data_IF_179808511135
#
_entry.id   IF_179808511135
#
_cell.length_a   1.000
_cell.length_b   1.000
_cell.length_c   1.000
_cell.angle_alpha   90.00
_cell.angle_beta   90.00
_cell.angle_gamma   90.00
#
_symmetry.space_group_name_H-M   'P 1'
#
loop_
_entity.id
_entity.type
_entity.pdbx_description
1 polymer ?
#
# COMPACT_ATOMS: atom_id res chain seq x y z
N UNK A 1 63.46 4.48 -42.65
CA UNK A 1 63.86 5.72 -41.88
C UNK A 1 62.68 6.47 -42.24
N UNK A 2 62.75 7.29 -40.97
CA UNK A 2 61.74 8.76 -41.13
C UNK A 2 60.58 8.54 -41.33
N UNK A 3 59.72 8.52 -39.48
CA UNK A 3 58.64 8.93 -39.32
C UNK A 3 58.27 10.16 -39.16
N UNK A 4 56.89 10.33 -39.62
CA UNK A 4 56.23 11.58 -39.27
C UNK A 4 54.93 11.51 -38.90
N UNK A 5 54.35 11.77 -37.16
CA UNK A 5 53.68 11.10 -37.02
C UNK A 5 52.25 12.48 -37.05
N UNK A 6 51.29 12.46 -37.17
CA UNK A 6 50.26 13.21 -37.23
C UNK A 6 49.14 12.87 -36.42
N UNK A 7 49.01 12.64 -35.34
CA UNK A 7 48.07 12.25 -34.05
C UNK A 7 47.48 14.24 -33.79
N UNK A 8 46.26 14.07 -34.12
CA UNK A 8 45.18 14.88 -33.92
C UNK A 8 43.41 14.74 -34.39
N UNK A 9 42.98 14.66 -32.94
CA UNK A 9 41.43 15.05 -33.09
C UNK A 9 40.77 14.53 -33.55
N UNK A 10 40.43 13.00 -33.46
CA UNK A 10 39.13 12.33 -33.52
C UNK A 10 38.60 11.27 -32.12
N UNK A 11 38.94 11.85 -31.21
CA UNK A 11 38.45 11.28 -29.89
C UNK A 11 37.89 12.19 -29.00
N UNK A 12 36.58 13.23 -29.84
CA UNK A 12 36.56 14.05 -28.42
C UNK A 12 35.31 14.34 -28.76
N UNK A 13 34.15 13.36 -29.52
CA UNK A 13 32.63 13.04 -29.63
C UNK A 13 31.55 12.00 -29.19
N UNK A 14 32.37 11.46 -28.15
CA UNK A 14 31.70 9.74 -27.59
C UNK A 14 31.13 10.04 -25.91
N UNK A 15 31.10 11.62 -25.17
CA UNK A 15 30.95 11.79 -24.54
C UNK A 15 29.94 12.85 -23.97
N UNK A 16 28.93 13.53 -25.17
CA UNK A 16 27.96 13.94 -25.09
C UNK A 16 26.39 13.52 -25.82
N UNK A 17 26.31 12.39 -25.50
CA UNK A 17 25.09 11.81 -25.96
C UNK A 17 24.29 10.89 -24.76
N UNK A 18 24.84 11.01 -23.69
CA UNK A 18 24.03 10.81 -22.90
C UNK A 18 23.00 11.97 -22.62
N UNK A 19 22.10 11.96 -23.43
CA UNK A 19 20.88 12.53 -23.49
C UNK A 19 20.30 13.03 -22.07
N UNK A 20 20.42 13.79 -21.39
CA UNK A 20 20.40 13.76 -19.92
C UNK A 20 18.45 13.50 -20.28
N UNK A 21 18.28 12.79 -19.75
CA UNK A 21 16.69 12.32 -19.71
C UNK A 21 15.92 12.99 -19.15
N UNK A 22 14.95 13.77 -19.98
CA UNK A 22 14.14 14.78 -19.05
C UNK A 22 12.92 14.40 -19.25
N UNK A 23 12.03 14.43 -18.36
CA UNK A 23 10.51 14.52 -18.13
C UNK A 23 9.40 15.51 -17.90
N UNK A 24 8.21 15.46 -18.95
CA UNK A 24 7.54 15.91 -17.90
C UNK A 24 6.54 16.41 -16.92
N UNK A 25 6.86 16.99 -16.12
CA UNK A 25 6.28 17.40 -14.76
C UNK A 25 4.91 18.23 -14.96
N UNK A 26 3.44 17.62 -14.87
CA UNK A 26 2.40 18.48 -14.87
C UNK A 26 1.89 18.74 -13.33
N UNK A 27 1.06 19.82 -13.50
CA UNK A 27 0.77 20.15 -11.85
C UNK A 27 -0.37 20.27 -11.55
N UNK A 28 -1.18 19.18 -11.13
CA UNK A 28 -2.74 19.23 -11.41
C UNK A 28 -3.54 20.67 -10.45
N UNK A 29 -4.67 20.86 -11.03
CA UNK A 29 -5.15 22.07 -10.01
C UNK A 29 -5.68 21.46 -8.75
N UNK A 30 -5.29 22.54 -7.99
CA UNK A 30 -5.73 22.26 -6.49
C UNK A 30 -6.86 23.26 -6.60
N UNK A 31 -8.06 22.01 -5.58
CA UNK A 31 -9.32 22.90 -5.32
C UNK A 31 -9.50 23.05 -3.79
N UNK A 32 -9.57 23.79 -3.23
CA UNK A 32 -10.17 24.17 -1.96
C UNK A 32 -8.90 24.73 -0.81
N UNK A 33 -7.60 24.75 -1.80
CA UNK A 33 -6.13 24.76 -1.13
C UNK A 33 -5.27 25.45 -2.66
N UNK A 34 -3.90 25.39 -2.06
CA UNK A 34 -3.01 25.68 -2.76
C UNK A 34 -1.49 24.62 -2.83
N UNK A 35 -0.89 24.43 -3.45
CA UNK A 35 0.19 23.38 -3.16
C UNK A 35 1.85 24.14 -4.15
N UNK A 36 2.78 23.88 -3.81
CA UNK A 36 3.93 24.87 -3.45
C UNK A 36 4.87 23.53 -4.34
N UNK A 37 5.77 23.54 -5.17
CA UNK A 37 6.52 22.20 -5.74
C UNK A 37 7.90 23.47 -5.88
N UNK A 38 9.21 22.43 -4.89
CA UNK A 38 10.42 23.14 -4.91
C UNK A 38 11.34 22.23 -5.08
N UNK A 39 12.17 22.20 -6.06
CA UNK A 39 12.41 23.42 -6.86
C UNK A 39 11.68 23.60 -7.60
N UNK A 40 11.77 25.22 -8.21
CA UNK A 40 10.08 25.66 -9.06
C UNK A 40 10.31 25.12 -10.39
N UNK A 41 9.40 24.84 -11.02
CA UNK A 41 9.23 23.97 -12.32
C UNK A 41 9.71 24.95 -13.55
N UNK A 42 10.51 24.57 -14.53
CA UNK A 42 10.33 25.45 -15.55
C UNK A 42 8.90 25.89 -15.94
N UNK A 43 9.15 26.58 -16.94
CA UNK A 43 7.68 27.21 -17.63
C UNK A 43 7.04 26.20 -18.23
N UNK A 44 7.95 25.36 -19.47
CA UNK A 44 7.53 23.75 -19.98
C UNK A 44 7.23 22.63 -19.36
N UNK A 45 7.22 22.78 -17.95
CA UNK A 45 7.55 21.46 -17.11
C UNK A 45 8.89 20.46 -17.11
N UNK A 46 9.38 20.98 -18.21
CA UNK A 46 10.81 19.96 -18.22
C UNK A 46 11.64 19.76 -17.56
N UNK A 47 11.94 18.38 -16.88
CA UNK A 47 12.99 18.76 -15.58
C UNK A 47 13.53 17.58 -15.56
N UNK A 48 14.83 17.90 -15.09
CA UNK A 48 15.86 16.57 -15.65
C UNK A 48 15.43 15.27 -14.54
N UNK A 49 15.75 14.17 -15.09
CA UNK A 49 16.06 12.57 -14.43
C UNK A 49 16.74 13.15 -12.98
N UNK A 50 16.09 12.56 -11.90
CA UNK A 50 17.00 12.82 -10.81
C UNK A 50 16.96 13.75 -10.22
N UNK A 51 16.27 14.69 -10.01
CA UNK A 51 15.63 16.00 -9.50
C UNK A 51 14.58 15.37 -8.47
N UNK A 52 14.98 15.84 -7.38
CA UNK A 52 13.78 15.48 -6.18
C UNK A 52 13.30 16.67 -6.17
N UNK A 53 11.68 16.76 -6.31
CA UNK A 53 10.82 17.48 -6.05
C UNK A 53 9.92 17.45 -4.60
N UNK A 54 9.90 18.69 -3.90
CA UNK A 54 9.82 18.73 -2.59
C UNK A 54 7.87 19.61 -2.74
N UNK A 55 6.91 19.05 -2.79
CA UNK A 55 5.74 19.30 -2.11
C UNK A 55 5.22 19.79 -0.83
N UNK A 56 4.50 21.17 -0.67
CA UNK A 56 3.78 21.46 0.22
C UNK A 56 2.63 22.30 0.16
N UNK A 57 1.56 21.92 1.07
CA UNK A 57 0.12 21.93 0.80
C UNK A 57 -0.32 23.49 1.93
N UNK A 58 -1.33 23.93 1.39
CA UNK A 58 -1.44 25.21 2.30
C UNK A 58 -3.48 24.61 2.16
N UNK A 59 -4.21 24.52 2.83
CA UNK A 59 -5.38 24.45 2.17
C UNK A 59 -6.20 25.98 3.03
N UNK A 60 -6.85 26.23 2.29
CA UNK A 60 -8.05 27.73 2.38
C UNK A 60 -8.95 27.40 3.81
N UNK A 61 -9.13 28.46 4.41
CA UNK A 61 -9.78 28.20 5.21
C UNK A 61 -11.14 27.40 5.75
N UNK A 62 -11.06 26.40 6.42
CA UNK A 62 -12.40 25.65 6.50
C UNK A 62 -11.95 24.36 5.82
N UNK A 63 -10.54 24.01 5.55
CA UNK A 63 -10.57 22.97 4.62
C UNK A 63 -9.08 22.30 5.24
N UNK A 64 -9.01 21.52 5.20
CA UNK A 64 -7.61 20.70 5.67
C UNK A 64 -6.54 20.08 4.70
N UNK A 65 -5.21 19.77 4.63
CA UNK A 65 -4.50 19.15 3.43
C UNK A 65 -5.04 17.45 3.61
N UNK A 66 -5.77 16.56 2.55
CA UNK A 66 -6.60 15.17 2.67
C UNK A 66 -4.96 14.41 1.60
N UNK A 67 -4.73 14.89 1.14
CA UNK A 67 -3.42 13.52 0.08
C UNK A 67 -3.01 14.36 -0.99
N UNK A 68 -1.28 14.48 -0.55
CA UNK A 68 -0.36 14.47 -1.95
C UNK A 68 -0.55 13.11 -2.73
N UNK A 69 -0.25 13.55 -4.40
CA UNK A 69 -0.08 12.38 -5.15
C UNK A 69 0.86 12.69 -5.90
N UNK A 70 1.01 11.94 -6.57
CA UNK A 70 1.87 12.02 -7.98
C UNK A 70 0.92 10.65 -8.80
N UNK A 71 0.71 11.35 -10.15
CA UNK A 71 0.34 9.90 -10.69
C UNK A 71 1.16 9.72 -12.46
N UNK A 72 1.62 8.57 -12.67
CA UNK A 72 2.61 8.08 -13.78
C UNK A 72 1.63 7.30 -14.72
N UNK A 73 1.81 7.13 -15.93
CA UNK A 73 1.09 6.41 -17.23
C UNK A 73 2.23 5.48 -17.31
N UNK A 74 1.75 3.90 -16.91
CA UNK A 74 2.60 2.72 -17.28
C UNK A 74 1.45 1.70 -18.50
N UNK A 75 1.47 1.69 -19.75
CA UNK A 75 1.16 0.78 -20.47
C UNK A 75 -0.27 0.75 -20.56
N UNK A 76 -0.67 2.21 -20.98
CA UNK A 76 -2.20 2.89 -21.14
C UNK A 76 -2.71 3.24 -19.37
N UNK A 77 -2.07 2.79 -18.13
CA UNK A 77 -2.85 3.49 -17.07
C UNK A 77 -2.43 3.86 -16.46
N UNK A 78 -2.65 4.82 -15.31
CA UNK A 78 -2.62 5.69 -14.49
C UNK A 78 -2.44 5.32 -12.91
N UNK A 79 -1.05 5.12 -13.11
CA UNK A 79 -1.06 4.78 -11.70
C UNK A 79 -0.63 5.86 -10.24
N UNK A 80 -1.21 5.78 -9.46
CA UNK A 80 -0.94 6.79 -8.44
C UNK A 80 -0.13 6.71 -7.11
N UNK A 81 0.62 7.18 -6.50
CA UNK A 81 1.18 7.04 -5.61
C UNK A 81 0.61 8.21 -4.59
N UNK A 82 -0.07 7.85 -3.15
CA UNK A 82 -0.83 9.06 -2.33
C UNK A 82 0.39 9.00 -1.55
N UNK A 83 -0.32 10.07 -0.38
CA UNK A 83 1.12 10.23 0.87
C UNK A 83 -0.62 11.51 1.65
N UNK A 84 -0.51 11.09 2.78
CA UNK A 84 -1.32 12.04 3.63
C UNK A 84 -0.57 13.21 4.49
N UNK A 85 0.84 12.98 4.39
CA UNK A 85 1.76 14.25 4.90
C UNK A 85 1.34 15.53 3.77
N UNK A 86 1.56 16.21 4.37
CA UNK A 86 1.30 18.23 4.25
C UNK A 86 2.49 18.24 3.11
N UNK A 87 3.64 17.60 3.55
CA UNK A 87 4.68 18.22 2.21
C UNK A 87 5.26 16.48 1.98
N UNK A 88 5.63 16.64 1.26
CA UNK A 88 6.38 14.94 0.45
C UNK A 88 7.28 15.36 -0.30
N UNK A 89 8.47 14.23 -0.31
CA UNK A 89 9.09 14.46 -2.17
C UNK A 89 8.59 13.30 -3.05
N UNK A 90 9.19 13.79 -3.98
CA UNK A 90 8.98 12.79 -5.50
C UNK A 90 10.32 12.85 -6.65
N UNK A 91 10.65 11.64 -6.25
CA UNK A 91 12.12 11.92 -7.75
C UNK A 91 12.07 11.94 -8.83
N UNK A 92 12.06 12.84 -10.02
CA UNK A 92 11.79 12.69 -11.51
C UNK A 92 12.60 11.54 -12.14
N UNK A 93 11.79 10.28 -12.28
CA UNK A 93 12.53 9.29 -12.63
C UNK A 93 11.20 8.75 -14.33
N UNK A 94 10.41 9.38 -14.21
CA UNK A 94 9.49 9.58 -15.53
C UNK A 94 8.62 10.71 -15.57
N UNK A 95 7.53 10.52 -16.63
CA UNK A 95 6.75 11.85 -16.89
C UNK A 95 5.48 11.47 -15.77
N UNK A 96 4.98 12.46 -15.15
CA UNK A 96 4.06 12.70 -13.85
C UNK A 96 3.23 13.71 -14.04
N UNK A 97 2.09 13.67 -13.26
CA UNK A 97 1.56 14.59 -12.68
C UNK A 97 1.39 14.85 -11.14
N UNK A 98 1.84 15.55 -10.19
CA UNK A 98 1.57 16.24 -9.04
C UNK A 98 0.36 16.88 -8.69
N UNK A 99 -0.50 16.50 -7.71
CA UNK A 99 -1.38 16.73 -7.31
C UNK A 99 -1.48 17.01 -5.74
N UNK A 100 -2.71 17.31 -5.03
CA UNK A 100 -2.87 17.28 -3.93
C UNK A 100 -4.60 17.92 -3.86
N UNK A 101 -5.11 16.91 -2.47
CA UNK A 101 -6.49 16.91 -2.60
C UNK A 101 -6.85 17.46 -0.96
N UNK A 102 -7.50 18.33 -0.83
CA UNK A 102 -8.21 18.96 0.11
C UNK A 102 -9.65 18.81 0.80
N UNK A 103 -9.84 18.49 1.71
CA UNK A 103 -11.51 17.86 2.81
C UNK A 103 -11.53 18.91 3.49
N UNK A 104 -12.61 19.16 3.59
CA UNK A 104 -13.69 19.90 4.28
C UNK A 104 -13.00 19.57 5.95
N UNK A 105 -12.73 20.22 6.81
CA UNK A 105 -12.25 20.60 8.25
C UNK A 105 -13.10 19.34 9.37
N UNK A 106 -14.55 19.51 8.62
CA UNK A 106 -15.59 18.99 9.14
C UNK A 106 -15.17 17.71 9.10
N UNK A 107 -14.69 17.09 8.02
CA UNK A 107 -14.39 15.33 7.97
C UNK A 107 -13.63 14.72 8.82
N UNK A 108 -12.53 15.38 9.25
CA UNK A 108 -12.37 14.62 10.49
C UNK A 108 -12.23 15.18 11.81
N UNK A 109 -13.34 16.03 12.47
CA UNK A 109 -13.59 16.97 13.34
C UNK A 109 -13.99 16.19 14.34
N UNK A 110 -14.68 14.33 14.18
CA UNK A 110 -15.33 13.84 15.27
C UNK A 110 -14.25 12.57 15.29
N UNK A 111 -12.98 12.86 14.32
CA UNK A 111 -12.27 11.53 14.43
C UNK A 111 -11.02 12.07 15.25
N UNK A 112 -10.48 10.78 15.97
CA UNK A 112 -9.69 11.02 16.16
C UNK A 112 -8.52 10.02 14.88
N UNK A 113 -7.49 10.63 13.96
CA UNK A 113 -7.10 9.88 13.27
C UNK A 113 -5.29 9.75 13.40
N UNK A 114 -4.38 8.90 13.52
CA UNK A 114 -3.53 8.45 13.82
C UNK A 114 -2.82 7.67 12.85
N UNK A 115 -1.99 7.93 12.26
CA UNK A 115 -0.85 7.51 11.33
C UNK A 115 0.43 6.65 11.56
N UNK A 116 0.73 5.83 10.83
CA UNK A 116 1.95 5.48 11.16
C UNK A 116 2.32 4.34 11.94
N UNK A 117 1.19 3.81 12.46
CA UNK A 117 1.43 2.49 13.38
C UNK A 117 1.80 1.80 13.29
N UNK A 118 3.15 1.16 13.78
CA UNK A 118 3.66 0.34 12.73
C UNK A 118 3.73 -1.03 13.62
N UNK A 119 3.78 -2.37 13.00
CA UNK A 119 3.04 -3.40 13.59
C UNK A 119 4.25 -5.05 13.30
N UNK A 120 4.94 -4.80 12.37
CA UNK A 120 6.14 -5.02 11.61
C UNK A 120 7.10 -4.73 11.16
N UNK A 121 8.35 -5.29 10.62
CA UNK A 121 9.43 -5.08 9.55
C UNK A 121 10.34 -6.41 9.56
N UNK A 122 9.29 -7.07 8.77
CA UNK A 122 10.48 -8.31 8.11
C UNK A 122 11.06 -8.02 7.09
N UNK A 123 11.06 -6.88 6.29
CA UNK A 123 12.02 -6.37 5.32
C UNK A 123 12.89 -4.94 5.61
N UNK A 124 12.46 -4.23 4.39
CA UNK A 124 13.35 -2.85 4.04
C UNK A 124 12.34 -2.15 4.51
N UNK A 125 10.77 -2.34 3.95
CA UNK A 125 9.17 -1.69 4.11
C UNK A 125 9.06 -1.97 5.77
N UNK A 126 8.75 -1.16 6.17
CA UNK A 126 8.12 -0.82 8.07
C UNK A 126 6.23 -1.13 7.13
N UNK A 127 5.94 -1.91 8.37
CA UNK A 127 4.94 -2.11 8.16
C UNK A 127 3.69 -1.79 8.70
N UNK A 128 3.01 -0.92 8.67
CA UNK A 128 2.42 -0.30 9.18
C UNK A 128 0.73 0.27 9.26
N UNK A 129 -0.43 0.52 9.88
CA UNK A 129 -1.57 0.87 9.71
C UNK A 129 -1.97 2.50 10.37
N UNK A 130 -3.25 3.11 9.87
CA UNK A 130 -3.37 4.24 10.17
C UNK A 130 -5.03 3.74 10.86
N UNK A 131 -5.57 5.13 11.88
CA UNK A 131 -6.36 3.99 12.46
C UNK A 131 -7.09 5.73 13.42
N UNK A 132 -8.30 5.32 12.36
CA UNK A 132 -9.61 6.62 12.78
C UNK A 132 -10.50 6.23 13.53
N UNK A 133 -10.76 6.87 14.53
CA UNK A 133 -11.70 6.23 15.54
C UNK A 133 -12.74 7.56 16.53
N UNK A 134 -13.73 7.28 16.13
CA UNK A 134 -14.86 7.98 16.83
C UNK A 134 -14.55 8.98 18.08
N UNK A 135 -14.38 10.03 18.20
CA UNK A 135 -14.10 10.59 19.72
C UNK A 135 -14.71 10.81 20.40
N UNK A 136 -14.91 10.09 21.58
CA UNK A 136 -16.09 9.63 22.88
C UNK A 136 -16.66 8.51 22.63
N UNK A 137 -16.18 7.93 22.06
CA UNK A 137 -16.97 6.61 22.01
C UNK A 137 -15.83 5.40 22.26
N UNK A 138 -16.33 4.18 22.85
CA UNK A 138 -16.04 3.17 23.21
C UNK A 138 -16.47 1.76 22.91
N UNK A 139 -15.88 0.40 22.94
CA UNK A 139 -16.54 -0.65 22.61
C UNK A 139 -16.85 -0.46 21.40
N UNK A 140 -16.05 -0.12 20.80
CA UNK A 140 -16.70 -0.13 18.65
C UNK A 140 -16.22 -1.23 18.21
N UNK A 141 -17.08 -1.88 17.58
CA UNK A 141 -16.37 -2.73 16.29
C UNK A 141 -15.87 -2.17 15.42
N UNK A 142 -14.73 -3.25 15.79
CA UNK A 142 -13.69 -3.01 14.20
C UNK A 142 -13.73 -3.45 12.92
N UNK A 143 -13.31 -2.44 11.90
CA UNK A 143 -13.17 -2.37 10.24
C UNK A 143 -11.69 -2.47 10.18
N UNK A 144 -10.90 -3.69 9.85
CA UNK A 144 -9.79 -3.44 9.22
C UNK A 144 -9.79 -4.04 7.75
N UNK A 145 -9.54 -2.66 6.73
CA UNK A 145 -9.32 -2.41 5.62
C UNK A 145 -7.98 -3.31 5.57
N UNK A 146 -7.85 -3.89 4.23
CA UNK A 146 -6.89 -4.42 3.27
C UNK A 146 -6.81 -3.60 2.13
N UNK A 147 -5.57 -2.91 1.66
CA UNK A 147 -5.65 -2.24 0.43
C UNK A 147 -5.52 -3.08 -1.37
N UNK A 148 -6.03 -3.18 -1.54
CA UNK A 148 -5.65 -3.47 -3.31
C UNK A 148 -4.54 -3.25 -3.67
N UNK A 149 -4.54 -2.82 -5.51
CA UNK A 149 -2.70 -2.91 -5.88
C UNK A 149 -1.85 -3.91 -6.47
N UNK A 150 -2.42 -5.25 -6.23
CA UNK A 150 -1.80 -6.15 -6.96
C UNK A 150 -1.26 -7.17 -6.62
N UNK A 151 -1.20 -6.89 -5.34
CA UNK A 151 -0.04 -6.97 -3.92
C UNK A 151 1.09 -6.78 -4.49
N UNK A 152 1.47 -5.57 -5.47
CA UNK A 152 2.55 -4.92 -5.96
C UNK A 152 3.07 -3.06 -5.72
N UNK A 153 1.78 -2.54 -5.08
CA UNK A 153 2.14 -1.12 -5.22
C UNK A 153 0.55 -0.98 -4.23
N UNK A 154 1.00 0.43 -3.59
CA UNK A 154 -0.02 1.21 -3.22
C UNK A 154 0.17 0.75 -1.66
N UNK A 155 -0.41 1.79 -0.66
CA UNK A 155 -0.38 1.89 0.83
C UNK A 155 -1.14 1.85 1.47
N UNK A 156 -1.30 1.70 3.13
CA UNK A 156 -2.81 2.35 3.51
C UNK A 156 -3.80 3.76 3.03
N UNK A 157 -2.39 4.53 2.89
CA UNK A 157 -3.05 5.97 2.44
C UNK A 157 -4.21 5.92 1.39
N UNK A 158 -4.32 4.96 0.36
CA UNK A 158 -5.34 4.96 -0.92
C UNK A 158 -6.42 4.87 -0.27
N UNK A 159 -6.69 4.17 0.76
CA UNK A 159 -8.18 3.92 1.06
C UNK A 159 -8.39 5.01 2.24
N UNK A 160 -7.58 6.01 2.87
CA UNK A 160 -8.27 6.62 3.88
C UNK A 160 -9.70 7.41 3.73
N UNK A 161 -10.11 7.70 2.71
CA UNK A 161 -11.51 8.43 2.20
C UNK A 161 -12.50 7.04 3.03
N UNK A 162 -12.27 6.23 2.08
CA UNK A 162 -13.38 4.97 2.64
C UNK A 162 -13.40 4.91 4.14
N UNK A 163 -12.20 4.69 4.98
CA UNK A 163 -11.53 4.50 6.52
C UNK A 163 -12.39 5.50 6.72
N UNK A 164 -12.42 6.91 6.58
CA UNK A 164 -13.13 8.49 7.00
C UNK A 164 -14.37 7.82 7.12
N UNK A 165 -14.80 7.57 6.28
CA UNK A 165 -16.50 6.92 5.92
C UNK A 165 -17.22 6.37 7.05
N UNK A 166 -16.47 5.35 6.90
CA UNK A 166 -16.77 4.19 7.96
C UNK A 166 -16.31 5.03 9.03
N UNK A 167 -15.29 5.33 9.53
CA UNK A 167 -15.53 6.07 11.31
C UNK A 167 -16.53 6.85 11.29
N UNK A 168 -16.80 7.93 10.19
CA UNK A 168 -17.56 9.42 10.61
C UNK A 168 -19.39 8.43 11.10
N UNK A 169 -19.26 7.16 10.44
CA UNK A 169 -21.01 6.66 11.28
C UNK A 169 -20.86 6.60 12.54
N UNK A 170 -19.68 7.10 12.88
CA UNK A 170 -20.02 7.02 14.93
C UNK A 170 -20.13 5.16 15.03
N UNK A 171 -19.91 4.10 14.39
CA UNK A 171 -20.76 2.91 14.74
C UNK A 171 -18.81 2.08 14.71
N UNK A 172 -18.18 2.48 14.37
CA UNK A 172 -16.91 1.44 14.19
C UNK A 172 -15.56 2.13 14.64
N UNK A 173 -14.62 1.79 14.71
CA UNK A 173 -13.06 1.93 14.66
C UNK A 173 -12.24 1.35 13.67
N UNK A 174 -11.74 2.01 12.78
CA UNK A 174 -11.17 1.64 11.72
C UNK A 174 -9.73 1.57 11.65
N UNK A 175 -9.01 0.31 11.24
CA UNK A 175 -7.89 0.38 11.04
C UNK A 175 -7.77 -0.09 9.76
N UNK A 176 -6.43 0.82 8.73
CA UNK A 176 -6.37 0.50 7.14
C UNK A 176 -4.85 0.15 7.49
N UNK A 177 -4.78 -0.79 6.55
CA UNK A 177 -3.60 -1.88 6.92
C UNK A 177 -3.21 -1.82 5.50
N UNK A 178 -1.16 -1.52 5.69
CA UNK A 178 0.02 -1.85 4.28
C UNK A 178 0.36 -3.16 4.72
N UNK A 179 1.06 -3.71 4.24
CA UNK A 179 1.87 -4.81 3.69
C UNK A 179 3.36 -4.89 2.71
N UNK A 180 3.88 -6.03 2.65
CA UNK A 180 5.10 -6.36 2.27
C UNK A 180 4.85 -6.46 0.14
N UNK A 181 4.90 -5.44 -0.43
CA UNK A 181 4.86 -5.84 -2.07
C UNK A 181 5.58 -7.28 -2.54
N UNK A 182 4.58 -8.00 -3.40
CA UNK A 182 5.68 -9.48 -3.81
C UNK A 182 6.91 -9.06 -4.65
N UNK A 183 7.50 -10.33 -4.80
CA UNK A 183 8.98 -9.97 -5.18
C UNK A 183 9.59 -9.26 -4.46
N UNK A 184 10.86 -8.27 -5.53
CA UNK A 184 11.27 -7.15 -5.04
C UNK A 184 10.96 -5.50 -4.89
N UNK A 185 9.47 -5.58 -5.29
CA UNK A 185 9.02 -4.18 -5.74
C UNK A 185 8.70 -3.17 -4.49
N UNK A 186 8.74 -4.02 -3.24
CA UNK A 186 9.15 -2.44 -2.19
C UNK A 186 10.26 -2.46 -1.83
N UNK A 187 11.41 -2.72 -3.21
CA UNK A 187 13.21 -2.54 -2.89
C UNK A 187 13.74 -3.95 -1.89
N UNK A 188 13.10 -4.62 -1.39
CA UNK A 188 13.93 -5.70 -0.61
C UNK A 188 14.88 -6.26 -1.90
N UNK A 189 15.97 -6.84 -1.29
CA UNK A 189 16.85 -7.44 -2.24
C UNK A 189 16.56 -8.75 -2.01
N UNK A 190 15.70 -9.06 -0.95
CA UNK A 190 14.78 -10.81 -0.88
C UNK A 190 13.55 -10.81 -1.67
N UNK A 191 13.19 -11.56 -2.11
CA UNK A 191 11.59 -11.39 -3.14
C UNK A 191 10.97 -11.99 -1.67
N UNK A 192 9.80 -11.30 -1.73
CA UNK A 192 9.09 -11.08 -0.84
C UNK A 192 7.89 -12.58 -1.70
N UNK A 193 7.13 -13.30 -0.99
CA UNK A 193 6.22 -14.30 -1.73
C UNK A 193 4.92 -14.02 -0.98
N UNK A 194 3.80 -14.62 -1.53
CA UNK A 194 2.56 -13.94 -1.22
C UNK A 194 2.21 -14.72 0.40
N UNK A 195 3.07 -15.73 0.66
CA UNK A 195 2.61 -16.33 2.12
C UNK A 195 2.67 -15.36 2.98
N UNK A 196 4.06 -14.72 2.57
CA UNK A 196 4.64 -13.63 3.73
C UNK A 196 3.69 -12.56 3.38
N UNK A 197 3.36 -12.20 2.47
CA UNK A 197 2.11 -11.25 2.20
C UNK A 197 0.85 -11.26 3.27
N UNK A 198 0.57 -12.87 3.33
CA UNK A 198 -0.86 -13.03 4.18
C UNK A 198 0.06 -13.27 5.71
N UNK A 199 0.71 -13.70 5.77
CA UNK A 199 1.90 -13.32 7.22
C UNK A 199 1.52 -11.98 7.74
N UNK A 200 2.29 -11.11 6.93
CA UNK A 200 1.79 -9.46 7.35
C UNK A 200 0.30 -9.02 7.26
N UNK A 201 -0.42 -10.21 6.83
CA UNK A 201 -2.29 -9.18 7.41
C UNK A 201 -2.18 -9.65 8.45
N UNK A 202 -1.67 -11.18 9.10
CA UNK A 202 -2.09 -12.12 9.96
C UNK A 202 -1.51 -10.88 11.02
N UNK A 203 -0.08 -10.47 11.02
CA UNK A 203 0.94 -9.54 11.85
C UNK A 203 -0.08 -8.26 12.04
N UNK A 204 -0.83 -7.75 11.44
CA UNK A 204 -1.60 -6.96 11.67
C UNK A 204 -2.73 -6.43 12.28
N UNK A 205 -3.42 -7.94 12.36
CA UNK A 205 -4.75 -8.19 12.79
C UNK A 205 -4.55 -8.37 13.86
N UNK A 206 -3.30 -9.08 14.38
CA UNK A 206 -2.90 -9.91 15.67
C UNK A 206 -2.56 -8.76 16.29
N UNK A 207 -1.78 -7.60 15.67
CA UNK A 207 -1.13 -6.21 16.64
C UNK A 207 -2.95 -5.74 16.59
N UNK A 208 -3.44 -5.61 15.75
CA UNK A 208 -4.94 -4.81 16.04
C UNK A 208 -5.37 -5.37 17.08
N UNK A 209 -6.12 -6.56 17.64
CA UNK A 209 -6.32 -7.05 18.09
C UNK A 209 -5.96 -7.16 19.66
N UNK A 210 -4.56 -6.83 19.90
CA UNK A 210 -3.94 -6.54 21.03
C UNK A 210 -4.29 -5.04 21.61
N UNK A 211 -4.26 -3.97 20.24
CA UNK A 211 -4.09 -2.29 20.68
C UNK A 211 -5.33 -1.85 20.15
N UNK A 212 -6.96 -2.55 19.78
CA UNK A 212 -8.10 -2.00 19.52
C UNK A 212 -8.96 -1.22 20.84
N UNK A 213 -8.25 -1.77 22.12
CA UNK A 213 -9.03 -1.31 23.61
C UNK A 213 -8.65 0.50 23.02
N UNK A 214 -7.47 0.51 23.29
CA UNK A 214 -6.71 2.08 23.18
C UNK A 214 -7.33 3.31 22.28
N UNK A 215 -8.10 2.93 21.26
CA UNK A 215 -8.77 3.69 20.74
C UNK A 215 -10.19 3.09 19.91
N UNK A 216 -10.62 2.63 21.29
CA UNK A 216 -11.77 2.36 21.63
C UNK A 216 -12.93 1.43 20.68
N UNK A 217 -11.87 0.44 20.52
CA UNK A 217 -12.57 -0.57 19.52
C UNK A 217 -12.55 -2.02 20.35
N UNK A 218 -13.62 -2.56 20.03
CA UNK A 218 -13.42 -3.97 20.73
C UNK A 218 -12.82 -5.30 19.56
N UNK A 219 -11.66 -5.67 20.11
CA UNK A 219 -11.15 -6.61 19.79
C UNK A 219 -12.06 -7.92 19.71
N UNK A 220 -13.13 -8.15 20.09
CA UNK A 220 -13.88 -9.28 20.12
C UNK A 220 -14.11 -9.06 19.23
N UNK A 221 -15.15 -8.31 18.30
CA UNK A 221 -15.65 -8.10 17.38
C UNK A 221 -15.08 -7.16 15.85
N UNK A 222 -14.33 -8.09 15.36
CA UNK A 222 -13.44 -7.58 14.28
C UNK A 222 -13.73 -8.04 12.58
N UNK A 223 -14.28 -7.26 11.76
CA UNK A 223 -14.97 -7.21 10.24
C UNK A 223 -13.72 -6.87 9.39
N UNK A 224 -13.63 -7.74 8.55
CA UNK A 224 -12.59 -7.41 7.40
C UNK A 224 -12.95 -6.95 5.78
N UNK A 225 -12.56 -6.28 5.65
CA UNK A 225 -12.79 -5.84 4.34
C UNK A 225 -11.15 -5.02 3.22
N UNK A 226 -11.64 -5.27 2.12
CA UNK A 226 -10.27 -4.66 0.91
C UNK A 226 -11.13 -5.22 -0.21
N UNK A 227 -10.28 -4.35 -1.34
CA UNK A 227 -10.49 -3.85 -2.43
C UNK A 227 -9.20 -4.97 -2.94
N UNK A 228 -9.93 -5.82 -4.96
CA UNK A 228 -9.27 -6.51 -5.43
C UNK A 228 -7.68 -7.70 -4.62
N UNK A 229 -6.42 -7.31 -4.69
CA UNK A 229 -5.33 -8.06 -3.92
C UNK A 229 -6.11 -7.91 -2.38
N UNK A 230 -6.70 -7.06 -1.86
CA UNK A 230 -7.65 -6.96 -0.60
C UNK A 230 -8.32 -8.00 -0.16
N UNK A 231 -8.93 -7.64 -0.80
CA UNK A 231 -10.20 -8.37 -1.29
C UNK A 231 -9.52 -10.38 -1.10
N UNK A 232 -8.60 -10.81 -1.73
CA UNK A 232 -7.88 -11.79 -1.60
C UNK A 232 -7.10 -12.42 -0.45
N UNK A 233 -6.75 -11.15 0.01
CA UNK A 233 -6.25 -11.15 1.22
C UNK A 233 -6.46 -11.46 2.90
N UNK A 234 -7.74 -10.56 2.74
CA UNK A 234 -8.96 -10.48 3.98
C UNK A 234 -9.78 -11.93 4.02
N UNK A 235 -9.61 -12.42 2.42
CA UNK A 235 -10.52 -13.84 2.17
C UNK A 235 -9.59 -14.86 3.20
N UNK A 236 -8.03 -14.66 2.66
CA UNK A 236 -7.63 -15.53 3.08
C UNK A 236 -7.05 -15.64 4.31
N UNK A 237 -7.38 -14.68 5.26
CA UNK A 237 -7.05 -14.61 6.52
C UNK A 237 -7.77 -15.24 7.52
N UNK A 238 -9.25 -14.92 6.80
CA UNK A 238 -10.45 -15.65 7.66
C UNK A 238 -10.62 -17.08 7.35
N UNK A 239 -10.13 -17.37 6.36
CA UNK A 239 -10.42 -19.11 5.68
C UNK A 239 -8.81 -19.84 6.11
N UNK A 240 -8.01 -19.57 6.61
CA UNK A 240 -6.75 -20.29 6.60
C UNK A 240 -6.52 -19.99 8.36
N UNK A 241 -6.93 -19.70 9.30
CA UNK A 241 -6.59 -19.41 10.82
C UNK A 241 -6.12 -20.67 10.82
N UNK A 242 -6.38 -22.13 10.51
CA UNK A 242 -6.35 -22.85 11.14
C UNK A 242 -5.09 -23.74 10.63
N UNK A 243 -4.42 -22.70 9.45
CA UNK A 243 -2.92 -22.90 8.87
C UNK A 243 -1.83 -21.74 9.89
N UNK A 244 -2.57 -21.03 10.58
CA UNK A 244 -1.45 -20.53 11.36
C UNK A 244 -0.40 -21.66 11.99
N UNK A 245 1.32 -21.16 12.14
CA UNK A 245 1.89 -22.02 12.38
C UNK A 245 3.25 -21.92 12.04
N UNK A 246 4.39 -22.48 12.80
CA UNK A 246 5.52 -21.88 12.48
C UNK A 246 6.64 -22.95 11.64
N UNK A 247 6.03 -23.90 11.29
CA UNK A 247 6.91 -24.63 10.18
C UNK A 247 7.16 -24.16 8.75
N UNK A 248 6.28 -23.09 8.66
CA UNK A 248 7.09 -22.27 7.27
C UNK A 248 5.34 -23.09 6.52
N UNK A 249 6.27 -22.65 5.09
CA UNK A 249 5.99 -22.35 3.72
C UNK A 249 6.77 -23.11 2.66
N UNK A 250 6.01 -24.76 2.47
CA UNK A 250 6.88 -25.33 1.67
C UNK A 250 6.31 -26.48 0.72
N UNK A 251 6.49 -26.65 -0.10
CA UNK A 251 5.90 -27.51 -1.35
C UNK A 251 6.19 -28.92 -0.96
N UNK A 252 7.71 -29.18 -0.92
CA UNK A 252 8.14 -30.21 -0.38
C UNK A 252 7.57 -31.42 0.41
N UNK A 253 7.40 -30.86 1.13
CA UNK A 253 6.95 -31.91 2.55
C UNK A 253 5.29 -30.93 2.71
N UNK A 254 4.27 -30.84 1.79
CA UNK A 254 3.36 -30.39 2.03
C UNK A 254 2.60 -29.91 2.97
N UNK A 255 3.61 -28.85 3.29
CA UNK A 255 3.93 -27.80 5.34
C UNK A 255 3.00 -26.50 4.23
N UNK A 256 1.97 -26.26 4.97
CA UNK A 256 1.52 -24.86 4.92
C UNK A 256 0.90 -23.82 5.36
N UNK A 257 2.18 -23.23 6.30
CA UNK A 257 1.82 -22.70 7.82
C UNK A 257 2.23 -21.07 7.24
N UNK A 258 1.22 -20.00 7.87
CA UNK A 258 1.44 -18.68 8.31
C UNK A 258 2.07 -18.44 9.50
N UNK A 259 3.27 -18.16 9.66
CA UNK A 259 3.72 -17.20 10.68
C UNK A 259 3.29 -15.22 10.85
N UNK A 260 2.27 -14.98 11.65
CA UNK A 260 2.01 -14.10 11.71
C UNK A 260 3.18 -13.29 11.90
N UNK A 261 3.55 -12.03 11.47
CA UNK A 261 4.73 -11.37 11.31
C UNK A 261 4.65 -10.51 12.78
N UNK A 262 4.13 -10.17 13.64
CA UNK A 262 3.64 -9.88 15.04
C UNK A 262 2.89 -10.87 15.45
N UNK A 263 3.32 -11.30 16.96
CA UNK A 263 2.66 -12.10 17.81
C UNK A 263 3.21 -11.49 19.27
N UNK A 264 2.10 -11.22 20.09
CA UNK A 264 2.15 -10.57 21.30
C UNK A 264 3.23 -11.06 22.03
N UNK A 265 3.79 -10.82 23.17
CA UNK A 265 4.64 -10.92 23.90
C UNK A 265 4.15 -12.66 24.58
N UNK A 266 4.52 -13.75 25.14
CA UNK A 266 4.25 -14.76 26.10
C UNK A 266 2.55 -15.38 25.63
N UNK A 267 1.99 -15.53 24.15
CA UNK A 267 1.10 -15.90 23.51
C UNK A 267 1.42 -17.08 22.71
N UNK A 268 0.88 -18.00 22.79
CA UNK A 268 1.19 -19.13 22.13
C UNK A 268 0.51 -19.02 20.85
N UNK A 269 0.55 -19.90 19.37
CA UNK A 269 0.21 -20.06 18.22
C UNK A 269 -1.52 -20.56 18.61
N UNK A 270 -1.51 -21.28 19.26
CA UNK A 270 -3.08 -21.86 19.79
C UNK A 270 -3.66 -20.85 20.40
N UNK A 271 -3.39 -20.16 21.01
CA UNK A 271 -3.87 -19.01 21.66
C UNK A 271 -4.55 -18.02 20.69
N UNK A 272 -3.37 -18.16 19.88
CA UNK A 272 -4.09 -16.53 18.48
C UNK A 272 -4.59 -17.38 17.54
N UNK A 273 -4.86 -18.49 17.15
CA UNK A 273 -5.43 -19.19 16.26
C UNK A 273 -6.89 -19.21 16.76
N UNK A 274 -7.09 -19.78 18.32
CA UNK A 274 -8.50 -19.35 19.02
C UNK A 274 -8.84 -17.62 18.98
N UNK A 275 -8.08 -17.10 19.22
CA UNK A 275 -8.73 -15.57 19.55
C UNK A 275 -9.10 -15.20 18.09
N UNK A 276 -8.57 -15.50 17.05
CA UNK A 276 -8.65 -14.93 15.59
C UNK A 276 -9.90 -15.53 15.27
N UNK A 277 -10.16 -16.51 15.73
CA UNK A 277 -11.20 -17.48 15.12
C UNK A 277 -12.60 -16.54 15.29
N UNK A 278 -12.95 -16.43 17.20
CA UNK A 278 -12.97 -15.91 17.47
C UNK A 278 -13.81 -14.68 17.65
N UNK A 279 -12.85 -13.92 16.80
CA UNK A 279 -12.86 -11.93 17.17
C UNK A 279 -13.43 -12.09 15.57
N UNK A 280 -13.08 -12.45 14.38
CA UNK A 280 -13.29 -12.37 13.25
C UNK A 280 -14.67 -12.63 12.82
N UNK A 281 -15.70 -11.65 12.73
CA UNK A 281 -17.52 -11.84 12.25
C UNK A 281 -17.41 -11.61 11.25
N UNK A 282 -16.70 -11.48 10.09
CA UNK A 282 -17.50 -11.14 8.91
C UNK A 282 -16.18 -10.36 8.10
N UNK A 283 -16.64 -10.60 6.52
CA UNK A 283 -15.56 -10.73 5.94
C UNK A 283 -16.44 -9.65 4.16
N UNK A 284 -15.96 -9.01 3.77
CA UNK A 284 -16.54 -7.86 2.95
C UNK A 284 -16.11 -7.87 1.65
N UNK A 285 -15.55 -8.56 0.85
CA UNK A 285 -14.24 -8.29 -0.17
C UNK A 285 -14.86 -7.36 -1.21
N UNK A 286 -14.18 -6.34 -1.21
CA UNK A 286 -14.61 -5.79 -2.88
C UNK A 286 -14.53 -6.07 -3.85
N UNK A 287 -14.79 -6.01 -5.14
CA UNK A 287 -14.52 -7.23 -5.74
C UNK A 287 -13.29 -7.80 -5.98
N UNK A 288 -13.11 -9.28 -6.28
CA UNK A 288 -12.25 -10.58 -6.73
C UNK A 288 -11.26 -9.75 -7.42
N UNK A 289 -9.80 -10.40 -7.35
CA UNK A 289 -8.70 -10.47 -8.43
C UNK A 289 -9.11 -10.91 -9.53
N UNK A 290 -8.44 -10.45 -10.76
CA UNK A 290 -8.83 -11.22 -12.35
C UNK A 290 -7.86 -12.45 -12.50
N UNK A 291 -8.59 -12.72 -13.73
CA UNK A 291 -7.55 -14.02 -14.47
C UNK A 291 -6.10 -14.00 -14.25
N UNK A 292 -6.06 -15.63 -14.13
CA UNK A 292 -3.95 -15.60 -14.15
C UNK A 292 -3.97 -14.69 -15.61
N UNK A 293 -4.27 -14.99 -16.90
CA UNK A 293 -4.15 -13.92 -18.00
C UNK A 293 -4.05 -12.77 -17.55
N UNK A 294 -4.34 -11.88 -17.06
CA UNK A 294 -4.69 -10.70 -16.28
C UNK A 294 -3.53 -10.82 -15.49
N UNK A 295 -3.24 -11.25 -14.48
CA UNK A 295 -2.47 -11.45 -13.76
C UNK A 295 -0.68 -11.89 -14.30
N UNK A 296 -0.68 -12.40 -15.53
CA UNK A 296 0.55 -12.62 -16.39
C UNK A 296 1.18 -11.62 -17.04
N UNK A 297 0.06 -10.68 -17.23
CA UNK A 297 0.79 -8.88 -17.96
C UNK A 297 1.30 -8.34 -16.77
N UNK A 298 1.75 -8.49 -15.79
CA UNK A 298 1.77 -7.76 -14.49
C UNK A 298 2.98 -8.96 -13.81
N UNK A 299 2.77 -10.21 -13.84
CA UNK A 299 3.48 -11.26 -12.91
C UNK A 299 4.15 -12.17 -13.93
N UNK A 300 4.73 -12.15 -14.85
CA UNK A 300 5.08 -12.62 -16.06
C UNK A 300 5.86 -14.00 -15.66
N UNK A 301 6.72 -14.36 -14.44
CA UNK A 301 7.55 -14.98 -14.28
C UNK A 301 6.76 -15.81 -12.94
N UNK A 302 5.70 -15.48 -12.40
CA UNK A 302 5.22 -15.70 -11.01
C UNK A 302 4.43 -17.08 -11.37
N UNK A 303 5.26 -18.20 -10.25
CA UNK A 303 5.20 -20.09 -10.59
C UNK A 303 3.69 -19.95 -9.64
N UNK A 304 2.56 -19.14 -9.28
CA UNK A 304 1.74 -18.91 -8.56
C UNK A 304 0.52 -18.54 -9.14
N UNK A 305 0.50 -17.67 -10.39
CA UNK A 305 -0.36 -16.96 -10.96
C UNK A 305 -1.84 -17.58 -10.91
N UNK A 306 -1.90 -19.07 -10.97
CA UNK A 306 -2.73 -19.79 -11.33
C UNK A 306 -3.63 -20.35 -10.10
N UNK A 307 -2.76 -20.32 -9.03
CA UNK A 307 -3.20 -20.51 -7.73
C UNK A 307 -3.90 -18.99 -6.81
N UNK A 308 -3.31 -18.06 -7.38
CA UNK A 308 -3.71 -16.84 -6.95
C UNK A 308 -4.69 -15.92 -8.04
N UNK A 309 -5.10 -16.74 -8.97
CA UNK A 309 -6.46 -16.00 -9.65
C UNK A 309 -7.67 -16.42 -9.24
N UNK A 310 -8.63 -15.89 -8.41
CA UNK A 310 -9.82 -16.20 -7.52
C UNK A 310 -10.53 -16.65 -8.87
N UNK A 311 -10.68 -16.45 -9.93
CA UNK A 311 -11.79 -16.33 -11.06
C UNK A 311 -11.76 -17.82 -11.14
N UNK A 312 -10.31 -18.98 -11.34
CA UNK A 312 -10.03 -20.14 -11.54
C UNK A 312 -10.65 -21.08 -10.25
N UNK A 313 -11.33 -20.66 -9.46
CA UNK A 313 -11.55 -21.32 -8.18
C UNK A 313 -13.55 -20.65 -8.23
N UNK A 314 -14.06 -20.36 -8.96
CA UNK A 314 -15.32 -20.02 -8.92
C UNK A 314 -16.05 -21.30 -9.65
N UNK A 315 -17.16 -21.74 -8.40
CA UNK A 315 -17.24 -23.29 -9.83
C UNK A 315 -18.37 -22.24 -10.88
N UNK A 316 -18.18 -23.21 -12.23
CA UNK A 316 -18.66 -23.14 -13.46
C UNK A 316 -20.62 -23.19 -13.26
N UNK A 317 -20.87 -23.57 -12.23
CA UNK A 317 -22.37 -23.78 -11.87
C UNK A 317 -22.93 -22.68 -10.95
N UNK A 318 -22.59 -21.48 -11.09
CA UNK A 318 -23.81 -20.28 -10.69
C UNK A 318 -24.33 -19.76 -11.75
N UNK A 319 -25.40 -20.29 -11.64
CA UNK A 319 -26.64 -19.39 -12.52
C UNK A 319 -27.39 -18.58 -11.55
#
# INVERSE_FOLDING_TARGET
MKKILFFSVMALFCTELQAQRKFKITLDEARNGSYTVTPKLPKDGIVKKGTTLTVKATANEGYIPDGGYYATIRDGYVQYHETMHSSFTVKVDKEMNIGYSFVRKEAEENLRVIQDIVYAKPGVKALKYDIYSPKGKDRLPCIIIIHGGGWSSNSEEVMRGFARELANSGRYVVFNVDYRWMDKLDGDKKPTTLHQIIEDVYGAVVHIMEKASLYGGDSSSIFLTGDSAGGHLCTSVANFIDRIGNKGFNKLNNTFQFLPTYMPKGKSIEEIKQKLAQSIKGVAPSYGVFSAEMLSQRFTDYPFLSEVAPINYIPEDRA
#
